data_IF_240150799446
#
_entry.id   IF_240150799446
#
_cell.length_a   1.000
_cell.length_b   1.000
_cell.length_c   1.000
_cell.angle_alpha   90.00
_cell.angle_beta   90.00
_cell.angle_gamma   90.00
#
_symmetry.space_group_name_H-M   'P 1'
#
loop_
_entity.id
_entity.type
_entity.pdbx_description
1 polymer ?
#
# COMPACT_ATOMS: atom_id res chain seq x y z
N UNK A 1 11.31 -6.68 -2.98
CA UNK A 1 10.27 -5.92 -3.72
C UNK A 1 9.46 -6.07 -3.93
N UNK A 2 8.28 -5.27 -3.99
CA UNK A 2 6.90 -5.74 -4.49
C UNK A 2 6.23 -4.06 -5.57
N UNK A 3 5.67 -4.57 -6.35
CA UNK A 3 4.31 -3.65 -6.78
C UNK A 3 3.36 -3.73 -6.02
N UNK A 4 3.20 -2.59 -6.13
CA UNK A 4 2.02 -1.64 -5.57
C UNK A 4 0.73 -1.23 -6.37
N UNK A 5 -0.62 -1.38 -6.98
CA UNK A 5 -1.13 -1.29 -7.57
C UNK A 5 -2.02 -0.68 -6.47
N UNK A 6 -3.08 0.74 -6.82
CA UNK A 6 -4.14 1.10 -6.26
C UNK A 6 -4.92 0.92 -6.91
N UNK A 7 -6.25 1.26 -6.47
CA UNK A 7 -7.37 1.37 -7.32
C UNK A 7 -8.82 1.82 -6.72
N UNK A 8 -8.99 2.81 -7.09
CA UNK A 8 -10.08 3.81 -5.93
C UNK A 8 -11.24 3.49 -5.87
N UNK A 9 -12.05 3.78 -5.66
CA UNK A 9 -13.43 3.31 -4.76
C UNK A 9 -14.42 3.29 -5.69
N UNK A 10 -14.19 3.07 -7.33
CA UNK A 10 -15.06 3.02 -8.44
C UNK A 10 -14.44 1.79 -8.76
N UNK A 11 -13.80 1.06 -8.37
CA UNK A 11 -12.46 0.20 -9.08
C UNK A 11 -11.71 0.21 -10.38
N UNK A 12 -11.18 1.55 -10.55
CA UNK A 12 -10.83 1.40 -11.97
C UNK A 12 -9.44 2.14 -10.82
N UNK A 13 -8.17 1.28 -11.85
CA UNK A 13 -6.57 1.39 -11.82
C UNK A 13 -6.38 3.03 -11.70
N UNK A 14 -5.74 3.17 -10.66
CA UNK A 14 -5.25 4.93 -9.92
C UNK A 14 -3.92 4.75 -10.12
N UNK A 15 -2.94 3.73 -10.15
CA UNK A 15 -1.52 4.10 -10.14
C UNK A 15 -0.62 3.28 -9.69
N UNK A 16 0.05 2.76 -10.26
CA UNK A 16 1.53 1.71 -9.65
C UNK A 16 2.75 1.89 -9.15
N UNK A 17 2.62 1.66 -7.70
CA UNK A 17 3.90 1.63 -7.22
C UNK A 17 4.90 0.34 -7.18
N UNK A 18 6.42 0.82 -7.82
CA UNK A 18 7.32 0.02 -7.96
C UNK A 18 8.26 0.00 -6.84
N UNK A 19 9.17 -1.04 -6.49
CA UNK A 19 10.33 -1.50 -5.76
C UNK A 19 9.72 -1.27 -4.39
N UNK A 20 8.72 -1.41 -3.78
CA UNK A 20 8.20 -0.91 -2.52
C UNK A 20 8.98 -2.24 -1.47
N UNK A 21 9.44 -1.63 -0.73
CA UNK A 21 10.13 -2.87 1.08
C UNK A 21 9.28 -2.70 1.90
N UNK A 22 8.29 -1.91 2.23
CA UNK A 22 7.84 -1.20 3.58
C UNK A 22 6.57 -0.76 3.20
N UNK A 23 5.44 -1.27 3.70
CA UNK A 23 4.07 -0.62 3.57
C UNK A 23 3.61 -0.45 4.83
N UNK A 24 3.08 1.08 5.12
CA UNK A 24 2.58 1.71 6.43
C UNK A 24 0.91 1.68 6.10
N UNK A 25 0.60 1.86 7.20
CA UNK A 25 -1.33 2.31 6.96
C UNK A 25 -1.49 2.79 8.77
N UNK A 26 -2.32 3.51 8.87
CA UNK A 26 -3.32 4.10 9.70
C UNK A 26 -4.36 2.68 9.91
N UNK A 27 -4.19 2.35 11.23
CA UNK A 27 -4.81 1.19 11.65
C UNK A 27 -6.65 1.65 12.32
N UNK A 28 -7.59 1.40 13.33
CA UNK A 28 -8.64 1.92 13.44
C UNK A 28 -8.29 2.96 15.05
N UNK A 29 -7.29 2.56 15.11
CA UNK A 29 -6.93 3.36 16.46
C UNK A 29 -6.22 4.66 16.32
N UNK A 30 -5.64 4.44 14.91
CA UNK A 30 -5.14 6.03 14.34
C UNK A 30 -3.47 5.39 14.81
N UNK A 31 -3.39 4.20 15.00
CA UNK A 31 -1.70 4.14 15.01
C UNK A 31 -1.27 3.88 13.62
N UNK A 32 0.05 3.54 13.87
CA UNK A 32 1.20 3.40 12.45
C UNK A 32 1.53 2.05 12.48
N UNK A 33 0.70 0.98 11.49
CA UNK A 33 0.66 -0.64 11.53
C UNK A 33 2.26 -0.51 10.15
N UNK A 34 2.83 -1.07 10.42
CA UNK A 34 3.88 -1.17 9.51
C UNK A 34 4.44 -2.95 8.88
N UNK A 35 4.15 -3.34 7.68
CA UNK A 35 4.44 -3.98 6.83
C UNK A 35 6.14 -4.36 6.29
N UNK A 36 6.63 -5.39 6.52
CA UNK A 36 7.84 -5.20 5.78
C UNK A 36 7.79 -6.82 5.38
N UNK A 37 9.13 -6.77 4.24
CA UNK A 37 9.70 -7.85 4.07
C UNK A 37 8.76 -9.09 3.46
N UNK A 38 8.28 -10.64 3.59
CA UNK A 38 7.71 -11.65 2.77
C UNK A 38 6.50 -11.27 3.80
N UNK A 39 6.16 -10.72 4.78
CA UNK A 39 4.55 -10.49 5.35
C UNK A 39 3.98 -10.05 4.48
N UNK A 40 4.90 -8.93 3.54
CA UNK A 40 3.99 -8.05 2.36
C UNK A 40 3.00 -8.91 1.72
N UNK A 41 3.20 -9.81 1.06
CA UNK A 41 2.53 -10.53 0.04
C UNK A 41 1.00 -11.39 0.61
N UNK A 42 1.54 -11.68 1.67
CA UNK A 42 0.14 -12.51 2.89
C UNK A 42 -0.58 -12.10 3.55
N UNK A 43 0.12 -10.48 3.60
CA UNK A 43 -0.57 -9.19 4.87
C UNK A 43 -2.28 -8.73 3.98
N UNK A 44 -3.07 -8.71 4.58
CA UNK A 44 -4.28 -8.04 3.79
C UNK A 44 -4.52 -6.96 4.31
N UNK A 45 -4.47 -6.26 3.51
CA UNK A 45 -4.22 -4.28 4.06
C UNK A 45 -6.00 -3.73 3.74
N UNK A 46 -6.09 -3.18 4.69
CA UNK A 46 -7.23 -2.83 4.83
C UNK A 46 -7.73 -1.33 4.07
N UNK A 47 -9.42 -2.03 3.34
CA UNK A 47 -9.60 -0.50 3.10
C UNK A 47 -10.15 0.70 3.72
N UNK A 48 -9.85 2.16 2.47
CA UNK A 48 -9.88 3.36 3.25
C UNK A 48 -9.24 3.43 4.36
N UNK A 49 -7.83 3.02 4.29
CA UNK A 49 -6.99 3.68 5.32
C UNK A 49 -5.92 4.60 4.39
N UNK A 50 -5.02 5.66 5.22
CA UNK A 50 -4.12 6.28 4.84
C UNK A 50 -2.66 5.62 4.34
N UNK A 51 -2.23 5.66 3.55
CA UNK A 51 -0.72 4.16 3.33
C UNK A 51 0.18 5.17 3.37
N UNK A 52 1.23 4.89 3.55
CA UNK A 52 2.89 5.24 3.65
C UNK A 52 3.30 4.10 2.49
N UNK A 53 3.96 4.18 1.13
CA UNK A 53 4.31 3.21 0.74
C UNK A 53 5.63 3.90 0.57
N UNK A 54 6.99 2.78 1.01
CA UNK A 54 8.54 2.96 1.07
C UNK A 54 9.13 2.20 0.12
N UNK A 55 10.12 3.00 -0.74
CA UNK A 55 11.27 2.63 -1.97
C UNK A 55 12.31 3.22 -1.04
N UNK A 56 13.65 2.33 -2.04
CA UNK A 56 14.69 2.86 -1.59
C UNK A 56 15.35 4.40 -2.10
N UNK A 57 14.48 4.89 -3.39
CA UNK A 57 14.21 6.05 -3.27
C UNK A 57 13.32 7.39 -3.70
N UNK A 58 12.12 6.61 -3.30
CA UNK A 58 10.97 7.73 -3.08
C UNK A 58 10.09 7.21 -1.96
N UNK A 59 9.41 8.04 -1.28
CA UNK A 59 7.90 7.57 -0.42
C UNK A 59 6.57 8.11 -1.26
N UNK A 60 5.81 7.16 -0.75
CA UNK A 60 4.36 7.93 -1.50
C UNK A 60 3.38 8.16 -0.27
N UNK A 61 2.58 8.85 -0.33
CA UNK A 61 1.87 8.94 0.58
C UNK A 61 0.27 9.17 -0.17
N UNK A 62 -0.63 7.89 0.43
CA UNK A 62 -1.69 7.69 -0.25
C UNK A 62 -2.80 7.97 0.50
N UNK A 63 -4.03 9.35 0.24
CA UNK A 63 -5.08 9.59 1.32
C UNK A 63 -6.37 8.32 1.05
N UNK A 64 -6.38 8.26 2.43
CA UNK A 64 -7.78 7.32 2.51
C UNK A 64 -9.06 7.60 2.03
N UNK A 65 -8.85 8.91 1.03
CA UNK A 65 -10.29 9.44 -0.39
C UNK A 65 -9.67 8.17 -1.27
N UNK A 66 -8.68 7.95 -1.37
CA UNK A 66 -8.76 7.45 -2.95
C UNK A 66 -8.69 6.28 -2.63
N UNK A 67 -8.03 5.60 -1.88
CA UNK A 67 -7.89 3.85 -2.24
C UNK A 67 -9.54 3.26 -1.48
N UNK A 68 -9.47 2.40 -2.41
CA UNK A 68 -10.89 1.57 -2.77
C UNK A 68 -10.06 -0.24 -2.34
N UNK A 69 -8.97 -0.12 -2.80
CA UNK A 69 -8.77 -1.49 -2.89
C UNK A 69 -6.59 -0.93 -2.95
N UNK A 70 -6.07 -2.23 -2.93
CA UNK A 70 -4.60 -2.01 -2.98
C UNK A 70 -4.59 -3.76 -3.30
N UNK A 71 -3.71 -3.80 -4.16
CA UNK A 71 -3.20 -5.11 -4.44
C UNK A 71 -1.46 -5.08 -5.04
N UNK A 72 -0.90 -6.32 -3.93
CA UNK A 72 0.21 -6.52 -4.47
C UNK A 72 0.81 -7.68 -4.21
N UNK A 73 2.02 -7.65 -4.85
CA UNK A 73 2.62 -8.44 -6.04
C UNK A 73 3.96 -8.43 -6.08
N UNK A 74 4.52 -9.85 -5.95
CA UNK A 74 6.16 -9.65 -5.76
C UNK A 74 6.77 -9.56 -7.03
N UNK A 75 8.26 -8.42 -6.59
CA UNK A 75 9.18 -8.19 -8.52
C UNK A 75 9.53 -9.57 -8.39
N UNK A 76 9.77 -9.81 -10.18
CA UNK A 76 10.56 -11.17 -10.69
C UNK A 76 11.80 -10.57 -10.85
#
# INVERSE_FOLDING_TARGET
MYTVTVYDKSKKMFRIYRSIHSIKYFDLVDDWVTVSGDAISSHQFPMNCTYQLLSETANYNIGKDIVGCIEVEMES
#
